data_IF_326018848382
#
_entry.id   IF_326018848382
#
_cell.length_a   1.000
_cell.length_b   1.000
_cell.length_c   1.000
_cell.angle_alpha   90.00
_cell.angle_beta   90.00
_cell.angle_gamma   90.00
#
_symmetry.space_group_name_H-M   'P 1'
#
loop_
_entity.id
_entity.type
_entity.pdbx_description
1 polymer ?
#
# COMPACT_ATOMS: atom_id res chain seq x y z
N UNK A 1 10.68 5.43 -1.28
CA UNK A 1 9.59 5.69 -1.46
C UNK A 1 9.15 4.27 -1.25
N UNK A 2 8.24 3.77 -0.45
CA UNK A 2 7.39 2.54 -0.29
C UNK A 2 6.17 2.47 -1.08
N UNK A 3 6.10 1.41 -2.06
CA UNK A 3 5.03 1.11 -2.78
C UNK A 3 4.66 0.04 -2.40
N UNK A 4 3.17 -0.30 -3.04
CA UNK A 4 2.19 -1.54 -2.09
C UNK A 4 1.78 -2.10 -3.82
N UNK A 5 2.26 -3.14 -4.16
CA UNK A 5 1.42 -4.02 -5.21
C UNK A 5 0.43 -4.88 -4.91
N UNK A 6 -0.94 -4.32 -5.17
CA UNK A 6 -2.40 -4.95 -5.04
C UNK A 6 -3.16 -6.04 -5.69
N UNK A 7 -2.86 -7.05 -5.51
CA UNK A 7 -3.29 -7.93 -6.90
C UNK A 7 -4.70 -8.57 -5.77
N UNK A 8 -5.65 -7.83 -6.85
CA UNK A 8 -7.49 -8.51 -7.47
C UNK A 8 -7.31 -9.73 -7.56
N UNK A 9 -8.57 -9.82 -6.95
CA UNK A 9 -9.37 -11.43 -7.48
C UNK A 9 -9.08 -11.86 -8.69
N UNK A 10 -9.12 -10.84 -9.53
CA UNK A 10 -9.60 -10.90 -11.29
C UNK A 10 -8.02 -11.05 -11.42
N UNK A 11 -6.98 -11.00 -10.63
CA UNK A 11 -5.81 -10.97 -11.10
C UNK A 11 -4.95 -9.92 -11.80
N UNK A 12 -5.65 -9.08 -12.14
CA UNK A 12 -5.21 -8.11 -12.16
C UNK A 12 -4.48 -7.29 -11.23
N UNK A 13 -3.45 -6.35 -11.35
CA UNK A 13 -2.25 -5.73 -10.32
C UNK A 13 -2.39 -4.55 -10.64
N UNK A 14 -2.29 -3.86 -8.87
CA UNK A 14 -2.42 -2.33 -8.92
C UNK A 14 -1.41 -2.10 -8.51
N UNK A 15 -0.86 -1.10 -8.92
CA UNK A 15 0.65 -0.03 -8.10
C UNK A 15 -0.06 0.70 -7.43
N UNK A 16 0.29 0.55 -6.07
CA UNK A 16 -0.06 1.91 -5.34
C UNK A 16 1.77 2.54 -4.56
N UNK A 17 1.21 4.11 -5.26
CA UNK A 17 2.86 4.72 -5.01
C UNK A 17 2.03 5.86 -3.84
N UNK A 18 3.92 6.25 -3.21
CA UNK A 18 3.30 7.09 -2.22
C UNK A 18 2.91 7.09 -0.76
N UNK A 19 2.51 5.21 -0.79
CA UNK A 19 2.03 5.08 0.50
C UNK A 19 2.70 4.19 1.25
N UNK A 20 2.68 4.51 2.57
CA UNK A 20 3.32 3.76 3.58
C UNK A 20 2.81 2.99 4.51
N UNK A 21 1.77 2.91 4.61
CA UNK A 21 0.62 1.61 5.47
C UNK A 21 -0.35 1.39 4.72
N UNK A 22 -1.15 0.63 5.72
CA UNK A 22 -2.47 0.60 4.57
C UNK A 22 -3.38 -0.09 5.92
N UNK A 23 -5.16 -0.13 6.23
CA UNK A 23 -5.41 -0.73 7.10
C UNK A 23 -6.92 -0.99 6.74
N UNK A 24 -7.51 -1.86 7.36
CA UNK A 24 -9.24 -1.98 6.93
C UNK A 24 -10.18 -1.04 7.54
N UNK A 25 -10.65 -0.91 6.81
CA UNK A 25 -11.74 0.52 7.44
C UNK A 25 -12.98 -0.42 7.07
N UNK A 26 -14.25 -1.15 7.96
CA UNK A 26 -15.00 -1.72 7.49
C UNK A 26 -14.82 -2.72 6.10
N UNK A 27 -15.41 -2.48 5.20
CA UNK A 27 -15.34 -3.27 4.17
C UNK A 27 -14.45 -2.83 2.42
N UNK A 28 -13.53 -1.54 3.10
CA UNK A 28 -12.63 -1.40 2.71
C UNK A 28 -11.13 -1.44 3.45
N UNK A 29 -10.30 -2.03 2.80
CA UNK A 29 -9.20 -1.38 2.51
C UNK A 29 -8.39 -0.26 2.69
N UNK A 30 -8.02 0.75 3.28
CA UNK A 30 -7.35 1.58 2.42
C UNK A 30 -5.92 2.00 2.68
N UNK A 31 -4.95 2.66 1.62
CA UNK A 31 -3.96 2.92 1.95
C UNK A 31 -3.72 4.76 2.15
N UNK A 32 -2.53 4.89 3.14
CA UNK A 32 -2.43 5.69 3.43
C UNK A 32 -0.92 6.32 3.54
N UNK A 33 -0.27 7.63 3.50
CA UNK A 33 0.53 8.34 3.35
C UNK A 33 0.81 8.53 4.74
N UNK A 34 1.46 8.70 5.77
CA UNK A 34 1.58 8.92 6.92
C UNK A 34 2.09 10.21 6.96
N UNK A 35 2.33 11.24 8.11
CA UNK A 35 2.98 12.41 8.00
C UNK A 35 4.20 12.11 8.48
N UNK A 36 5.12 13.16 8.00
CA UNK A 36 6.89 13.08 8.78
C UNK A 36 6.90 12.43 10.36
N UNK A 37 7.80 11.20 10.23
CA UNK A 37 8.09 11.13 11.73
C UNK A 37 6.83 10.66 12.40
N UNK A 38 6.09 10.34 11.78
CA UNK A 38 4.52 9.30 12.26
C UNK A 38 4.62 7.99 12.18
N UNK A 39 4.59 7.42 13.03
CA UNK A 39 4.58 5.53 12.61
C UNK A 39 2.62 4.69 13.15
N UNK A 40 1.63 5.75 12.99
CA UNK A 40 0.53 5.35 13.05
C UNK A 40 -0.11 5.81 12.28
N UNK A 41 -1.05 5.29 11.63
CA UNK A 41 -2.15 6.19 10.90
C UNK A 41 -3.32 6.76 11.67
N UNK A 42 -3.34 7.92 11.63
CA UNK A 42 -4.09 9.05 12.21
C UNK A 42 -5.01 10.16 11.10
N UNK A 43 -5.26 10.83 12.27
CA UNK A 43 -5.93 11.59 11.44
C UNK A 43 -5.20 12.93 10.88
N UNK A 44 -4.09 12.91 10.73
CA UNK A 44 -3.12 13.89 9.87
C UNK A 44 -2.79 13.28 8.51
N UNK A 45 -3.01 11.54 8.56
CA UNK A 45 -2.88 11.06 7.08
C UNK A 45 -3.55 10.92 6.00
N UNK A 46 -2.75 11.05 4.59
CA UNK A 46 -3.65 11.07 3.51
C UNK A 46 -3.91 9.89 2.97
N UNK A 47 -5.27 9.53 2.65
CA UNK A 47 -5.76 8.79 1.87
C UNK A 47 -5.28 8.30 0.44
N UNK A 48 -4.28 7.65 0.12
CA UNK A 48 -4.10 7.79 -1.63
C UNK A 48 -5.14 6.72 -1.95
N UNK A 49 -5.47 5.66 -1.54
CA UNK A 49 -6.13 4.45 -2.32
C UNK A 49 -7.04 3.87 -1.33
N UNK A 50 -7.74 3.56 -2.51
CA UNK A 50 -9.18 2.25 -1.04
C UNK A 50 -9.59 1.24 -2.33
N UNK A 51 -9.71 0.46 -1.97
CA UNK A 51 -9.85 -0.94 -2.72
C UNK A 51 -11.16 -1.53 -1.51
N UNK A 52 -12.21 -2.09 -2.03
CA UNK A 52 -13.13 -3.26 -1.24
C UNK A 52 -11.95 -4.64 -1.15
N UNK A 53 -11.78 -4.73 0.24
CA UNK A 53 -11.43 -5.77 0.97
C UNK A 53 -11.62 -7.03 0.27
N UNK A 54 -13.11 -7.29 -0.18
CA UNK A 54 -13.59 -8.54 -0.78
C UNK A 54 -12.92 -8.94 -1.82
N UNK A 55 -12.23 -8.19 -2.84
CA UNK A 55 -11.86 -7.90 -4.44
C UNK A 55 -10.07 -8.07 -3.87
N UNK A 56 -9.60 -8.04 -2.89
CA UNK A 56 -7.94 -8.54 -2.88
C UNK A 56 -7.97 -9.75 -2.78
N UNK A 57 -6.75 -10.12 -3.57
CA UNK A 57 -6.51 -11.46 -3.13
C UNK A 57 -4.51 -11.53 -2.39
N UNK A 58 -3.70 -10.10 -2.66
CA UNK A 58 -3.03 -10.27 -2.06
C UNK A 58 -2.60 -8.45 -2.09
N UNK A 59 -2.00 -8.36 -0.92
CA UNK A 59 -1.01 -6.86 -0.95
C UNK A 59 0.84 -6.97 -0.47
N UNK A 60 1.36 -6.75 -1.21
CA UNK A 60 2.91 -6.74 -1.61
C UNK A 60 3.20 -5.15 -1.22
N UNK A 61 4.41 -5.12 -0.18
CA UNK A 61 4.81 -3.72 0.04
C UNK A 61 6.27 -4.38 -0.62
N UNK A 62 6.80 -2.91 -1.70
CA UNK A 62 8.20 -3.00 -2.02
C UNK A 62 8.60 -1.86 -1.61
N UNK A 63 10.28 -1.77 -1.08
CA UNK A 63 10.77 -0.87 -0.56
C UNK A 63 11.86 -0.33 -1.77
N UNK A 64 11.74 0.86 -2.22
CA UNK A 64 12.28 1.44 -3.34
C UNK A 64 13.64 0.85 -3.24
N UNK A 65 14.64 0.80 -2.55
CA UNK A 65 16.05 0.96 -2.13
C UNK A 65 16.26 -0.86 -2.22
N UNK A 66 15.14 -1.87 -1.76
CA UNK A 66 15.67 -3.21 -1.75
C UNK A 66 15.24 -3.38 -3.38
N UNK A 67 14.10 -2.94 -3.58
CA UNK A 67 13.84 -3.41 -5.20
C UNK A 67 15.05 -3.84 -5.64
N UNK A 68 15.65 -2.20 -5.92
CA UNK A 68 16.86 -2.06 -6.53
C UNK A 68 18.11 -3.07 -6.29
N UNK A 69 18.35 -3.17 -5.23
CA UNK A 69 19.27 -4.05 -4.88
C UNK A 69 19.05 -5.57 -5.03
N UNK A 70 17.97 -6.05 -4.83
CA UNK A 70 17.83 -7.14 -5.57
C UNK A 70 17.42 -7.16 -7.23
N UNK A 71 17.25 -6.45 -7.93
CA UNK A 71 17.48 -6.50 -9.59
C UNK A 71 19.00 -6.20 -9.68
N UNK A 72 20.08 -6.03 -8.98
CA UNK A 72 21.36 -5.46 -9.50
C UNK A 72 22.00 -7.22 -8.90
N UNK A 73 21.40 -7.79 -8.33
CA UNK A 73 21.74 -9.30 -7.99
C UNK A 73 21.00 -10.71 -8.63
#
# INVERSE_FOLDING_TARGET
MPTFEVILRDRTVETVERADAYQQEGPMTTFFRRGDGREVIDSWSTRVASFRTADLLAVRRHEATADRLRAAS
#
